data_IF_568908614950
#
_entry.id   IF_568908614950
#
_cell.length_a   1.000
_cell.length_b   1.000
_cell.length_c   1.000
_cell.angle_alpha   90.00
_cell.angle_beta   90.00
_cell.angle_gamma   90.00
#
_symmetry.space_group_name_H-M   'P 1'
#
loop_
_entity.id
_entity.type
_entity.pdbx_description
1 polymer ?
#
# COMPACT_ATOMS: atom_id res chain seq x y z
N UNK A 1 3.44 21.25 -36.59
CA UNK A 1 3.95 20.71 -34.95
C UNK A 1 3.92 19.04 -34.98
N UNK A 2 5.19 19.16 -35.21
CA UNK A 2 5.48 17.45 -34.93
C UNK A 2 5.87 16.98 -33.34
N UNK A 3 5.09 17.09 -32.37
CA UNK A 3 5.17 16.72 -31.21
C UNK A 3 6.05 15.59 -31.02
N UNK A 4 6.08 14.65 -31.65
CA UNK A 4 7.07 13.63 -31.59
C UNK A 4 8.29 13.80 -32.49
N UNK A 5 8.16 14.69 -32.94
CA UNK A 5 9.89 14.85 -33.70
C UNK A 5 11.14 15.68 -33.04
N UNK A 6 10.79 15.89 -32.05
CA UNK A 6 11.43 16.88 -30.63
C UNK A 6 12.76 15.78 -30.11
N UNK A 7 13.72 15.76 -30.37
CA UNK A 7 15.09 14.94 -30.26
C UNK A 7 15.04 14.70 -28.90
N UNK A 8 14.63 15.25 -27.99
CA UNK A 8 14.34 14.87 -26.05
C UNK A 8 13.96 13.34 -25.80
N UNK A 9 13.23 12.77 -26.90
CA UNK A 9 11.97 12.04 -27.28
C UNK A 9 13.19 10.51 -27.78
N UNK A 10 13.08 9.31 -27.18
CA UNK A 10 13.40 8.42 -27.47
C UNK A 10 12.25 7.28 -27.61
N UNK A 11 11.89 6.75 -28.64
CA UNK A 11 10.54 5.95 -28.99
C UNK A 11 11.14 4.57 -28.63
N UNK A 12 10.67 3.78 -27.66
CA UNK A 12 11.09 1.77 -28.04
C UNK A 12 10.32 1.79 -29.29
N UNK A 13 10.71 0.74 -29.39
CA UNK A 13 10.87 -0.59 -31.01
C UNK A 13 9.35 -0.51 -31.41
N UNK A 14 8.31 -0.76 -30.20
CA UNK A 14 6.82 -0.11 -30.59
C UNK A 14 6.09 0.67 -30.82
N UNK A 15 6.70 1.67 -30.28
CA UNK A 15 6.18 3.04 -30.34
C UNK A 15 5.49 3.51 -29.43
N UNK A 16 4.99 2.29 -27.58
CA UNK A 16 4.16 2.12 -27.14
C UNK A 16 4.49 3.15 -25.99
N UNK A 17 5.87 3.66 -25.82
CA UNK A 17 6.72 4.35 -24.55
C UNK A 17 7.32 5.63 -25.50
N UNK A 18 7.50 5.93 -24.46
CA UNK A 18 8.33 7.11 -24.67
C UNK A 18 9.96 7.13 -23.61
N UNK A 19 11.04 7.33 -23.71
CA UNK A 19 11.92 7.08 -23.01
C UNK A 19 12.64 8.94 -22.90
N UNK A 20 12.76 9.53 -22.02
CA UNK A 20 13.57 10.45 -21.75
C UNK A 20 15.35 10.51 -21.11
N UNK A 21 16.26 11.14 -21.81
CA UNK A 21 17.56 11.03 -21.18
C UNK A 21 17.01 11.45 -19.60
N UNK A 22 18.39 11.26 -18.62
CA UNK A 22 18.93 11.91 -17.84
C UNK A 22 19.33 13.16 -17.92
N UNK A 23 18.92 14.40 -17.55
CA UNK A 23 19.21 15.72 -17.90
C UNK A 23 18.60 16.52 -18.54
N UNK A 24 17.44 15.59 -19.21
CA UNK A 24 16.79 16.60 -20.47
C UNK A 24 16.09 17.34 -19.55
N UNK A 25 15.82 18.70 -19.88
CA UNK A 25 14.94 19.62 -19.12
C UNK A 25 13.36 19.94 -19.94
N UNK A 26 12.93 20.32 -19.40
CA UNK A 26 11.26 20.34 -19.67
C UNK A 26 11.31 21.77 -18.89
N UNK A 27 10.24 22.35 -19.51
CA UNK A 27 9.47 24.18 -19.29
C UNK A 27 8.37 23.74 -18.94
N UNK A 28 7.51 24.51 -18.22
CA UNK A 28 6.10 24.53 -17.84
C UNK A 28 5.21 24.97 -18.77
N UNK A 29 4.55 23.92 -19.71
CA UNK A 29 3.70 23.94 -20.72
C UNK A 29 4.21 23.04 -21.82
N UNK A 30 5.57 22.95 -21.74
CA UNK A 30 6.27 21.56 -22.68
C UNK A 30 5.21 20.92 -22.96
N UNK A 31 4.75 19.90 -24.37
CA UNK A 31 4.29 19.08 -24.61
C UNK A 31 4.86 17.62 -24.18
N UNK A 32 4.63 16.94 -23.60
CA UNK A 32 5.42 15.64 -23.55
C UNK A 32 4.86 14.50 -23.51
N UNK A 33 4.47 14.38 -24.41
CA UNK A 33 3.35 13.36 -25.08
C UNK A 33 1.64 13.60 -25.28
N UNK A 34 0.93 12.61 -25.41
CA UNK A 34 -0.52 12.58 -25.74
C UNK A 34 -1.31 11.61 -25.11
N UNK A 35 -2.13 11.77 -23.89
CA UNK A 35 -2.70 10.60 -23.29
C UNK A 35 -3.79 10.05 -23.85
N UNK A 36 -3.92 8.32 -23.41
CA UNK A 36 -4.56 7.54 -23.56
C UNK A 36 -6.31 7.79 -23.40
N UNK A 37 -7.72 7.29 -24.01
CA UNK A 37 -8.82 7.55 -23.46
C UNK A 37 -8.65 7.37 -22.08
N UNK A 38 -8.39 7.07 -21.09
CA UNK A 38 -8.34 7.03 -19.85
C UNK A 38 -7.54 8.72 -19.21
N UNK A 39 -6.77 9.26 -20.05
CA UNK A 39 -6.21 10.28 -19.72
C UNK A 39 -5.68 10.71 -18.83
N UNK A 40 -4.34 9.18 -18.76
CA UNK A 40 -3.20 9.25 -17.58
C UNK A 40 -2.05 8.82 -18.36
N UNK A 41 -1.31 8.88 -17.63
CA UNK A 41 0.30 8.71 -17.75
C UNK A 41 0.55 7.89 -16.62
N UNK A 42 1.53 6.45 -17.14
CA UNK A 42 2.19 5.86 -15.86
C UNK A 42 3.95 6.92 -16.47
N UNK A 43 4.46 7.48 -15.29
CA UNK A 43 6.13 7.93 -15.22
C UNK A 43 6.55 6.94 -14.14
N UNK A 44 7.94 6.53 -14.98
CA UNK A 44 8.49 5.60 -14.09
C UNK A 44 9.86 5.75 -14.28
N UNK A 45 10.91 6.03 -12.97
CA UNK A 45 12.30 6.50 -13.64
C UNK A 45 13.51 4.98 -13.18
N UNK A 46 14.50 5.30 -13.97
CA UNK A 46 15.44 3.93 -13.88
C UNK A 46 15.24 3.00 -15.10
N UNK A 47 16.39 2.11 -15.38
CA UNK A 47 16.01 1.22 -16.28
C UNK A 47 15.14 -0.13 -16.68
N UNK A 48 15.03 -0.29 -17.54
CA UNK A 48 14.24 -1.83 -17.42
C UNK A 48 14.09 -2.93 -16.13
N UNK A 49 13.91 -3.36 -15.43
CA UNK A 49 14.23 -4.15 -14.52
C UNK A 49 14.60 -3.55 -13.23
N UNK A 50 15.18 -2.48 -12.85
CA UNK A 50 15.10 -1.93 -11.63
C UNK A 50 14.66 -0.47 -11.85
N UNK A 51 13.32 -0.12 -11.95
CA UNK A 51 12.18 0.51 -12.40
C UNK A 51 12.11 1.09 -10.60
N UNK A 52 11.87 2.17 -10.19
CA UNK A 52 11.89 3.39 -9.03
C UNK A 52 10.76 4.25 -9.13
N UNK A 53 10.10 4.49 -8.02
CA UNK A 53 8.69 5.70 -8.32
C UNK A 53 9.28 6.90 -9.06
N UNK A 54 8.74 7.43 -9.72
CA UNK A 54 9.17 8.47 -10.19
C UNK A 54 9.04 9.46 -9.39
N UNK A 55 8.65 10.11 -8.09
CA UNK A 55 8.55 11.08 -7.08
C UNK A 55 9.97 10.68 -6.31
N UNK A 56 10.86 9.74 -6.27
CA UNK A 56 11.82 9.26 -5.98
C UNK A 56 13.25 10.06 -6.65
N UNK A 57 12.72 10.04 -8.20
CA UNK A 57 14.16 10.26 -8.98
C UNK A 57 13.75 11.87 -9.73
N UNK A 58 12.59 11.97 -9.97
CA UNK A 58 12.64 13.34 -10.30
C UNK A 58 11.89 14.55 -8.91
N UNK A 59 12.34 16.09 -9.80
CA UNK A 59 11.47 17.11 -9.17
C UNK A 59 10.68 17.05 -10.01
N UNK A 60 9.53 17.00 -8.71
CA UNK A 60 8.41 18.15 -9.60
C UNK A 60 8.27 18.73 -8.96
N UNK A 61 8.04 20.30 -9.45
CA UNK A 61 7.60 21.27 -8.78
C UNK A 61 6.49 21.62 -8.43
N UNK A 62 5.74 21.88 -7.19
CA UNK A 62 4.06 21.85 -6.87
C UNK A 62 3.17 20.28 -6.73
N UNK A 63 4.29 19.19 -6.45
CA UNK A 63 3.82 18.36 -6.15
C UNK A 63 4.42 18.35 -4.36
N UNK A 64 2.73 18.06 -4.03
CA UNK A 64 3.05 18.12 -2.45
C UNK A 64 1.53 17.06 -2.12
N UNK A 65 1.67 16.39 -0.99
CA UNK A 65 0.61 15.49 -0.45
C UNK A 65 0.54 15.84 1.11
N UNK A 66 -0.74 16.58 1.78
CA UNK A 66 -1.26 16.50 2.83
C UNK A 66 -2.02 15.44 3.13
N UNK A 67 -3.05 14.84 2.45
CA UNK A 67 -3.97 13.88 2.80
C UNK A 67 -3.37 12.51 3.16
N UNK A 68 -3.59 12.11 4.58
CA UNK A 68 -3.07 10.79 5.11
C UNK A 68 -4.17 9.68 4.25
N UNK A 69 -3.47 8.22 4.68
CA UNK A 69 -4.12 7.39 4.08
C UNK A 69 -5.72 7.24 4.65
N UNK A 70 -6.65 6.14 4.57
CA UNK A 70 -7.79 6.01 5.26
C UNK A 70 -7.85 4.38 5.49
N UNK A 71 -7.60 3.98 6.93
CA UNK A 71 -8.37 2.95 7.18
C UNK A 71 -9.54 2.48 7.65
N UNK A 72 -10.34 1.52 6.78
CA UNK A 72 -11.46 1.54 6.42
C UNK A 72 -12.01 0.87 7.65
N UNK A 73 -11.05 -0.97 7.50
CA UNK A 73 -11.43 -1.95 8.51
C UNK A 73 -9.98 -2.45 8.95
N UNK A 74 -9.98 -3.32 9.86
CA UNK A 74 -8.75 -4.22 10.48
C UNK A 74 -9.72 -5.43 10.94
N UNK A 75 -9.61 -6.37 10.07
CA UNK A 75 -10.14 -7.86 10.35
C UNK A 75 -9.29 -9.09 10.55
N UNK A 76 -9.40 -9.80 11.31
CA UNK A 76 -8.92 -11.69 11.62
C UNK A 76 -9.43 -12.41 11.31
N UNK A 77 -8.54 -13.00 10.46
CA UNK A 77 -8.84 -14.65 9.80
C UNK A 77 -7.90 -15.83 10.36
N UNK A 78 -8.92 -17.03 10.40
CA UNK A 78 -7.55 -17.94 10.76
C UNK A 78 -7.04 -18.27 9.84
N UNK A 79 -5.93 -19.28 9.72
CA UNK A 79 -5.14 -20.28 9.09
C UNK A 79 -5.87 -20.62 7.41
N UNK A 80 -7.67 -20.62 7.54
CA UNK A 80 -8.31 -20.97 6.37
C UNK A 80 -8.71 -20.21 6.00
N UNK A 81 -8.82 -19.27 6.29
CA UNK A 81 -9.34 -17.83 5.40
C UNK A 81 -11.11 -17.55 6.63
N UNK A 82 -11.28 -18.12 7.53
CA UNK A 82 -12.39 -18.17 8.64
C UNK A 82 -12.55 -16.69 9.00
N UNK A 83 -13.36 -15.64 9.47
CA UNK A 83 -13.52 -14.85 10.37
C UNK A 83 -13.07 -15.37 11.57
N UNK A 84 -12.14 -14.49 12.19
CA UNK A 84 -12.37 -15.19 13.52
C UNK A 84 -13.39 -14.10 14.18
N UNK A 85 -14.24 -14.76 15.05
CA UNK A 85 -15.88 -13.64 15.70
C UNK A 85 -15.67 -12.77 15.65
N UNK A 86 -16.21 -11.80 14.94
CA UNK A 86 -16.55 -10.32 15.12
C UNK A 86 -17.64 -10.07 14.70
N UNK A 87 -19.01 -10.13 15.97
CA UNK A 87 -19.71 -9.81 16.20
C UNK A 87 -20.12 -8.89 17.32
N UNK A 88 -20.04 -7.64 17.48
CA UNK A 88 -20.17 -7.05 18.48
C UNK A 88 -19.24 -6.45 19.27
N UNK A 89 -19.41 -4.96 19.59
CA UNK A 89 -18.25 -4.28 20.11
C UNK A 89 -16.92 -4.84 20.82
N UNK A 90 -15.62 -5.05 20.50
CA UNK A 90 -14.60 -5.06 21.20
C UNK A 90 -14.58 -5.65 22.82
N UNK A 91 -14.96 -7.27 22.58
CA UNK A 91 -14.40 -8.33 23.95
C UNK A 91 -14.54 -9.44 23.72
N UNK A 92 -14.91 -9.74 22.28
CA UNK A 92 -14.69 -11.39 22.24
C UNK A 92 -13.94 -11.94 21.08
N UNK A 93 -12.84 -11.05 20.38
CA UNK A 93 -11.81 -12.20 19.44
C UNK A 93 -10.87 -12.73 20.34
N UNK A 94 -11.27 -14.00 20.38
CA UNK A 94 -10.38 -15.24 21.33
C UNK A 94 -9.26 -15.46 20.17
N UNK A 95 -8.12 -15.29 20.07
CA UNK A 95 -7.30 -15.78 19.10
C UNK A 95 -6.34 -17.07 19.68
N UNK A 96 -6.71 -18.13 19.24
CA UNK A 96 -5.75 -19.44 19.23
C UNK A 96 -4.36 -19.09 18.24
N UNK A 97 -3.50 -19.24 18.02
CA UNK A 97 -2.06 -19.33 17.57
C UNK A 97 -2.27 -19.08 16.09
N UNK A 98 -1.46 -18.20 15.71
CA UNK A 98 -1.77 -18.40 13.80
C UNK A 98 -2.80 -16.92 13.43
N UNK A 99 -3.02 -16.18 13.57
CA UNK A 99 -4.29 -15.26 12.52
C UNK A 99 -3.74 -15.00 11.29
N UNK A 100 -4.66 -14.55 10.74
CA UNK A 100 -4.08 -13.27 9.67
C UNK A 100 -4.78 -12.22 9.87
N UNK A 101 -4.12 -11.09 9.66
CA UNK A 101 -4.33 -9.72 9.90
C UNK A 101 -4.61 -8.92 8.74
N UNK A 102 -5.72 -8.39 8.64
CA UNK A 102 -6.36 -7.52 7.05
C UNK A 102 -6.90 -6.64 7.63
N UNK A 103 -6.24 -5.65 6.36
CA UNK A 103 -6.21 -4.06 6.67
C UNK A 103 -7.01 -3.67 5.43
N UNK A 104 -8.14 -3.00 5.49
CA UNK A 104 -8.84 -2.54 4.05
C UNK A 104 -8.24 -0.98 4.67
N UNK A 105 -7.58 -0.61 3.49
CA UNK A 105 -7.03 0.87 3.37
C UNK A 105 -6.94 1.32 2.09
N UNK A 106 -6.85 2.29 1.62
CA UNK A 106 -6.38 3.34 1.14
C UNK A 106 -5.77 4.73 1.38
N UNK A 107 -5.33 4.90 -0.17
CA UNK A 107 -4.83 6.25 -0.60
C UNK A 107 -5.50 7.54 -1.36
N UNK A 108 -4.82 8.47 -1.00
CA UNK A 108 -5.43 9.67 -1.76
C UNK A 108 -4.38 10.93 -1.59
N UNK A 109 -3.97 11.17 -3.07
CA UNK A 109 -3.24 12.53 -2.99
C UNK A 109 -4.19 13.64 -3.03
N UNK A 110 -3.63 15.06 -2.71
CA UNK A 110 -4.35 16.37 -3.04
C UNK A 110 -4.33 16.42 -4.62
N UNK A 111 -5.50 17.22 -4.33
CA UNK A 111 -6.46 17.46 -5.89
C UNK A 111 -7.17 15.81 -6.58
N UNK A 112 -6.97 14.97 -5.81
CA UNK A 112 -7.98 13.55 -5.84
C UNK A 112 -8.99 13.85 -5.95
N UNK A 113 -10.08 13.44 -6.79
CA UNK A 113 -11.29 13.38 -6.39
C UNK A 113 -12.02 12.46 -5.17
N UNK A 114 -12.80 12.63 -4.25
CA UNK A 114 -13.39 11.94 -3.33
C UNK A 114 -13.58 10.45 -3.34
N UNK A 115 -13.97 10.09 -4.56
CA UNK A 115 -13.90 8.74 -5.11
C UNK A 115 -12.97 8.29 -5.15
N UNK A 116 -11.83 8.49 -5.71
CA UNK A 116 -10.65 7.84 -6.21
C UNK A 116 -10.11 7.61 -4.91
N UNK A 117 -9.72 5.42 -4.86
CA UNK A 117 -8.88 5.50 -4.07
C UNK A 117 -7.77 4.79 -4.77
N UNK A 118 -6.50 5.17 -4.06
CA UNK A 118 -5.22 4.64 -4.05
C UNK A 118 -4.59 3.53 -3.15
N UNK A 119 -3.57 2.74 -4.27
CA UNK A 119 -3.13 1.82 -2.83
C UNK A 119 -1.94 2.56 -2.11
N UNK A 120 -1.84 2.09 -1.12
CA UNK A 120 -1.51 2.79 0.21
C UNK A 120 0.32 2.52 0.26
N UNK A 121 1.58 3.15 0.85
CA UNK A 121 2.60 3.11 0.60
C UNK A 121 3.52 2.23 1.05
N UNK A 122 3.00 2.33 2.23
CA UNK A 122 3.56 1.12 3.49
C UNK A 122 2.37 0.50 4.74
N UNK A 123 2.01 -0.50 4.78
CA UNK A 123 1.81 -0.99 5.98
C UNK A 123 2.37 -2.14 7.32
N UNK A 124 1.81 -1.77 8.26
CA UNK A 124 2.08 -2.08 9.39
C UNK A 124 0.88 -2.48 10.78
N UNK A 125 1.95 -2.79 11.63
CA UNK A 125 1.03 -3.02 13.23
C UNK A 125 1.51 -3.16 13.52
N UNK A 126 1.01 -2.61 15.77
CA UNK A 126 1.80 -3.18 16.48
C UNK A 126 0.99 -3.86 17.58
N UNK A 127 1.25 -4.23 18.52
CA UNK A 127 0.33 -5.02 19.88
C UNK A 127 0.87 -3.82 21.11
N UNK A 128 -0.43 -3.47 21.48
CA UNK A 128 -0.27 -2.81 22.59
C UNK A 128 -0.82 -3.37 23.68
N UNK A 129 -0.60 -3.30 25.10
CA UNK A 129 -1.40 -3.56 26.46
C UNK A 129 -2.90 -2.55 26.29
N UNK A 130 -3.79 -3.44 27.48
CA UNK A 130 -4.83 -2.60 27.31
C UNK A 130 -4.64 -0.72 27.99
N UNK A 131 -3.88 -0.91 28.29
CA UNK A 131 -3.44 0.52 28.64
C UNK A 131 -2.86 1.34 27.51
N UNK A 132 -3.03 0.99 26.08
CA UNK A 132 -1.99 1.09 25.25
C UNK A 132 -0.57 1.37 25.12
N UNK A 133 0.52 0.49 26.26
CA UNK A 133 1.48 0.67 26.38
C UNK A 133 2.00 -0.42 25.26
N UNK A 134 3.17 -0.16 24.51
CA UNK A 134 3.98 -1.21 23.19
C UNK A 134 4.18 -2.45 23.96
N UNK A 135 3.55 -3.37 23.20
CA UNK A 135 4.23 -4.70 23.46
C UNK A 135 5.29 -5.46 22.78
N UNK A 136 5.34 -4.48 21.49
CA UNK A 136 5.69 -4.89 20.21
C UNK A 136 6.32 -3.78 19.89
N UNK A 137 7.68 -3.46 19.16
CA UNK A 137 8.04 -2.11 18.10
C UNK A 137 7.09 -2.27 17.04
N UNK A 138 6.40 -1.28 16.26
CA UNK A 138 5.71 -0.91 15.21
C UNK A 138 6.53 -1.67 14.20
N UNK A 139 6.04 -3.12 13.14
CA UNK A 139 6.46 -3.95 12.37
C UNK A 139 5.70 -3.37 11.09
N UNK A 140 6.74 -2.59 9.92
CA UNK A 140 6.31 -2.85 8.63
C UNK A 140 6.59 -4.13 7.58
N UNK A 141 5.60 -4.69 7.41
CA UNK A 141 5.51 -5.65 6.84
C UNK A 141 5.46 -5.37 5.74
N UNK A 142 4.34 -4.40 4.92
CA UNK A 142 4.55 -4.32 3.69
C UNK A 142 5.15 -2.83 3.31
N UNK A 143 5.84 -3.01 2.21
CA UNK A 143 6.67 -1.52 1.91
C UNK A 143 6.41 -1.67 0.36
N UNK A 144 6.41 -0.58 -0.29
CA UNK A 144 6.22 -0.13 -1.91
C UNK A 144 7.28 0.49 -2.22
N UNK A 145 8.52 0.79 -1.26
CA UNK A 145 9.43 1.23 -1.61
C UNK A 145 10.39 0.68 -2.87
N UNK A 146 10.40 -0.41 -3.26
CA UNK A 146 10.33 -0.89 -4.14
C UNK A 146 9.76 -1.55 -5.26
N UNK A 147 9.24 -1.62 -6.11
CA UNK A 147 8.45 -2.06 -7.32
C UNK A 147 7.82 -3.26 -7.08
N UNK A 148 7.69 -4.71 -6.12
CA UNK A 148 7.80 -6.08 -5.98
C UNK A 148 7.19 -6.71 -7.25
N UNK A 149 8.19 -8.10 -7.13
CA UNK A 149 7.84 -8.99 -8.02
C UNK A 149 6.42 -9.44 -8.28
N UNK A 150 5.79 -9.78 -9.83
CA UNK A 150 4.44 -10.02 -9.67
C UNK A 150 4.29 -12.08 -8.99
N UNK A 151 5.26 -12.28 -8.31
CA UNK A 151 4.66 -12.86 -7.54
C UNK A 151 4.38 -12.97 -6.11
N UNK A 152 4.75 -11.53 -5.90
CA UNK A 152 4.73 -10.94 -4.49
C UNK A 152 3.29 -10.79 -3.89
N UNK A 153 2.26 -10.01 -5.43
CA UNK A 153 1.49 -9.04 -4.96
C UNK A 153 0.20 -10.30 -4.50
N UNK A 154 0.27 -11.52 -4.91
CA UNK A 154 -0.42 -12.88 -3.92
C UNK A 154 -0.26 -12.21 -2.34
N UNK A 155 0.91 -12.13 -1.88
CA UNK A 155 1.24 -12.31 -0.48
C UNK A 155 0.39 -10.72 0.22
N UNK A 156 0.72 -9.83 -1.21
CA UNK A 156 -0.20 -8.58 -0.60
C UNK A 156 -1.88 -7.97 -0.43
N UNK A 157 -2.26 -8.38 -1.15
CA UNK A 157 -3.83 -8.37 -0.64
C UNK A 157 -4.31 -9.60 -0.60
N UNK A 158 -5.59 -9.53 0.39
CA UNK A 158 -6.50 -10.41 1.43
C UNK A 158 -7.63 -10.96 -0.66
N UNK A 159 -8.43 -11.79 -0.23
CA UNK A 159 -9.49 -12.09 -1.15
C UNK A 159 -10.40 -11.05 -0.84
N UNK A 160 -10.91 -10.80 -1.74
CA UNK A 160 -12.18 -9.57 -2.31
C UNK A 160 -11.58 -8.44 -2.67
N UNK A 161 -10.17 -8.20 -2.63
CA UNK A 161 -9.62 -6.96 -3.29
C UNK A 161 -9.71 -7.20 -4.53
N UNK A 162 -10.26 -5.64 -5.08
CA UNK A 162 -10.66 -5.48 -6.39
C UNK A 162 -9.81 -4.03 -6.89
N UNK A 163 -9.34 -3.74 -8.22
CA UNK A 163 -8.38 -2.60 -8.81
C UNK A 163 -8.70 -2.60 -10.33
N UNK A 164 -9.60 -2.60 -10.17
CA UNK A 164 -9.83 -2.91 -11.86
C UNK A 164 -10.12 -1.22 -12.60
N UNK A 165 -10.00 -1.24 -13.60
CA UNK A 165 -9.97 0.17 -14.39
C UNK A 165 -12.04 0.86 -14.04
N UNK A 166 -12.62 -0.15 -14.04
CA UNK A 166 -13.87 0.52 -13.99
C UNK A 166 -14.76 -0.64 -12.48
N UNK A 167 -15.98 -0.27 -12.28
CA UNK A 167 -16.28 -0.36 -10.75
C UNK A 167 -15.80 0.10 -9.73
N UNK A 168 -15.44 -0.33 -8.17
CA UNK A 168 -15.37 -0.19 -7.00
C UNK A 168 -13.99 -0.68 -7.05
N UNK A 169 -13.23 0.41 -6.47
CA UNK A 169 -11.55 0.01 -5.85
C UNK A 169 -11.71 -0.38 -4.21
N UNK A 170 -11.35 -1.50 -4.35
CA UNK A 170 -11.42 -2.31 -2.55
C UNK A 170 -9.13 -2.56 -2.38
N UNK A 171 -8.88 -1.99 -1.60
CA UNK A 171 -7.23 -2.77 -1.44
C UNK A 171 -7.50 -3.69 0.28
N UNK A 172 -7.54 -4.65 0.39
CA UNK A 172 -7.54 -5.38 1.41
C UNK A 172 -6.03 -5.94 2.01
N UNK A 173 -5.37 -5.59 2.54
CA UNK A 173 -3.88 -5.85 2.40
C UNK A 173 -3.86 -7.42 3.81
N UNK A 174 -3.23 -7.93 3.46
CA UNK A 174 -2.33 -9.22 4.40
C UNK A 174 -1.66 -8.62 5.86
N UNK A 175 -1.60 -7.83 6.18
CA UNK A 175 -0.60 -6.93 6.95
C UNK A 175 0.38 -7.31 7.65
N UNK A 176 0.29 -9.19 8.22
CA UNK A 176 0.71 -10.43 8.63
C UNK A 176 1.98 -10.98 7.53
N UNK A 177 1.57 -10.93 6.57
CA UNK A 177 2.39 -11.23 5.50
C UNK A 177 3.81 -10.13 5.17
N UNK A 178 5.24 -10.36 4.82
CA UNK A 178 5.86 -9.62 4.03
C UNK A 178 5.88 -9.51 2.49
N UNK A 179 6.14 -8.06 2.59
CA UNK A 179 6.28 -7.49 0.98
C UNK A 179 7.15 -6.08 0.95
N UNK A 180 8.23 -6.78 0.83
CA UNK A 180 9.32 -5.50 0.47
C UNK A 180 10.42 -5.88 -0.56
N UNK A 181 11.10 -4.97 -1.56
CA UNK A 181 11.27 -5.45 -2.78
C UNK A 181 11.52 -6.86 -3.26
N UNK A 182 12.45 -7.89 -2.73
CA UNK A 182 12.40 -9.02 -2.99
C UNK A 182 11.87 -9.90 -1.97
N UNK A 183 11.68 -9.47 -0.61
CA UNK A 183 11.44 -10.55 0.20
C UNK A 183 9.90 -10.10 -0.51
N UNK A 184 9.09 -11.37 -0.14
CA UNK A 184 7.79 -11.61 0.69
C UNK A 184 7.20 -13.35 1.21
N UNK A 185 6.44 -13.24 1.44
CA UNK A 185 6.03 -14.85 2.52
C UNK A 185 4.91 -14.63 3.14
N UNK A 186 4.43 -15.46 3.37
CA UNK A 186 2.74 -15.67 4.29
C UNK A 186 3.29 -15.56 5.49
N UNK A 187 3.28 -14.79 6.48
CA UNK A 187 2.94 -14.92 7.94
C UNK A 187 2.06 -14.47 8.30
N UNK A 188 2.17 -14.89 9.73
CA UNK A 188 0.75 -14.43 10.87
C UNK A 188 1.06 -14.11 12.34
N UNK A 189 -0.21 -13.47 12.97
CA UNK A 189 -0.02 -12.73 14.09
C UNK A 189 0.22 -14.30 14.73
N UNK A 190 1.30 -13.84 15.54
CA UNK A 190 1.06 -15.46 16.57
C UNK A 190 1.16 -14.70 18.20
N UNK A 191 0.09 -15.45 19.05
CA UNK A 191 -0.21 -14.88 20.37
C UNK A 191 0.65 -15.83 21.54
N UNK A 192 1.27 -17.09 20.92
CA UNK A 192 1.95 -17.77 21.97
C UNK A 192 3.03 -17.08 23.10
N UNK A 193 4.00 -15.54 22.53
CA UNK A 193 4.14 -15.15 23.47
C UNK A 193 3.48 -13.94 24.41
N UNK A 194 2.46 -13.66 23.99
CA UNK A 194 0.78 -13.14 25.30
C UNK A 194 0.44 -13.83 26.28
N UNK A 195 0.78 -12.96 27.16
CA UNK A 195 -0.04 -13.66 28.71
C UNK A 195 -1.67 -13.75 28.18
N UNK A 196 -2.31 -14.42 29.01
CA UNK A 196 -3.57 -14.52 28.93
C UNK A 196 -3.91 -12.78 29.21
N UNK A 197 -4.85 -12.69 28.44
CA UNK A 197 -5.40 -11.19 28.60
C UNK A 197 -6.08 -10.48 27.10
N UNK A 198 -6.47 -8.89 27.88
CA UNK A 198 -6.89 -7.84 26.67
C UNK A 198 -5.20 -7.16 26.10
N UNK A 199 -5.83 -7.38 24.97
CA UNK A 199 -4.54 -6.57 23.94
C UNK A 199 -5.40 -5.76 22.60
N UNK A 200 -4.64 -4.76 22.82
CA UNK A 200 -4.92 -3.73 21.61
C UNK A 200 -3.84 -4.38 20.11
N UNK A 201 -4.50 -4.61 18.58
CA UNK A 201 -3.78 -4.21 17.49
C UNK A 201 -3.66 -2.87 17.09
N UNK A 202 -2.87 -2.57 16.84
CA UNK A 202 -3.07 -0.98 16.16
C UNK A 202 -2.26 -1.22 14.55
N UNK A 203 -3.19 -1.48 13.59
CA UNK A 203 -3.05 -1.02 12.22
C UNK A 203 -2.67 -0.07 11.88
N UNK A 204 -1.58 0.06 11.29
CA UNK A 204 -0.69 1.86 10.48
C UNK A 204 -0.64 1.36 8.89
N UNK A 205 -1.43 2.47 8.40
CA UNK A 205 -1.09 3.12 7.05
C UNK A 205 -0.38 4.12 6.77
N UNK A 206 0.76 4.39 5.77
CA UNK A 206 0.95 5.47 5.35
C UNK A 206 1.35 5.84 3.98
N UNK A 207 1.39 7.01 3.64
CA UNK A 207 1.61 7.22 1.88
C UNK A 207 3.48 7.65 1.69
N UNK A 208 3.32 7.73 0.66
CA UNK A 208 4.74 8.07 0.10
C UNK A 208 5.05 9.47 0.53
N UNK A 209 4.43 10.31 0.92
CA UNK A 209 5.34 11.72 1.88
C UNK A 209 5.44 11.59 2.75
N UNK A 210 5.24 10.23 4.13
CA UNK A 210 5.21 9.95 5.16
C UNK A 210 3.89 10.78 5.88
N UNK A 211 2.61 10.88 5.22
CA UNK A 211 1.18 11.10 6.21
C UNK A 211 0.89 9.83 6.81
N UNK A 212 0.71 9.84 7.64
CA UNK A 212 0.03 8.04 8.67
C UNK A 212 -0.85 7.99 9.30
N UNK A 213 -1.40 6.85 9.04
CA UNK A 213 -3.36 6.81 9.98
C UNK A 213 -2.84 5.86 10.83
N UNK A 214 -3.60 5.37 11.66
CA UNK A 214 -3.71 4.24 12.90
C UNK A 214 -4.87 3.56 12.77
N UNK A 215 -5.58 2.96 12.98
CA UNK A 215 -6.58 1.83 13.50
C UNK A 215 -6.70 0.94 14.53
N UNK A 216 -6.96 1.32 15.68
CA UNK A 216 -7.02 0.26 16.25
C UNK A 216 -8.09 -0.91 17.02
N UNK A 217 -7.64 -2.13 17.03
CA UNK A 217 -8.93 -2.92 17.11
C UNK A 217 -8.39 -4.17 18.26
N UNK A 218 -9.30 -4.55 19.17
CA UNK A 218 -9.00 -5.05 21.02
C UNK A 218 -9.56 -6.38 20.61
N UNK A 219 -8.69 -7.36 20.99
CA UNK A 219 -8.48 -8.56 20.96
C UNK A 219 -8.10 -9.75 22.71
N UNK A 220 -8.20 -10.83 22.82
CA UNK A 220 -7.99 -11.21 24.11
C UNK A 220 -7.60 -12.47 24.00
N UNK A 221 -6.77 -12.70 24.33
CA UNK A 221 -5.59 -14.43 24.18
C UNK A 221 -6.36 -15.08 26.03
N UNK A 222 -6.97 -16.23 25.42
CA UNK A 222 -7.03 -17.55 26.34
C UNK A 222 -6.36 -18.18 26.06
N UNK A 223 -5.37 -18.76 26.73
CA UNK A 223 -4.53 -20.06 26.96
C UNK A 223 -5.49 -21.15 28.11
#
# INVERSE_FOLDING_TARGET
NKPLGDGRFQFDSAMTGIRVRRGTEFKAGDVIGTLNAMNHVHMIAGPSGDEMNALDALILPGVADTTPPVIEEVEFFDQNWLPVETKGGSERIKLANGARVVVRAFDRMDGNPERRRLGVFRLGYQVLNSDRSPVTEINWNISFDRNPSPDAVRFAYAPGSKSGATGETIFRYIVTNKVSGEAFGEGFFDTANLASGKYILRAFAADYFGNTTTKDISFEVAK
#
